data_IF_187727299281
#
_entry.id   IF_187727299281
#
_cell.length_a   1.000
_cell.length_b   1.000
_cell.length_c   1.000
_cell.angle_alpha   90.00
_cell.angle_beta   90.00
_cell.angle_gamma   90.00
#
_symmetry.space_group_name_H-M   'P 1'
#
loop_
_entity.id
_entity.type
_entity.pdbx_description
1 polymer ?
#
# COMPACT_ATOMS: atom_id res chain seq x y z
N UNK A 1 -9.26 -21.89 -22.03
CA UNK A 1 -8.91 -20.37 -21.22
C UNK A 1 -10.25 -20.68 -19.70
N UNK A 2 -9.79 -20.72 -18.93
CA UNK A 2 -10.10 -20.65 -17.37
C UNK A 2 -11.12 -19.64 -17.57
N UNK A 3 -12.45 -19.53 -16.97
CA UNK A 3 -13.28 -18.98 -16.33
C UNK A 3 -12.77 -17.84 -15.61
N UNK A 4 -12.36 -15.92 -15.39
CA UNK A 4 -11.81 -15.50 -14.62
C UNK A 4 -12.69 -13.78 -14.59
N UNK A 5 -12.86 -13.41 -13.29
CA UNK A 5 -13.64 -12.09 -13.08
C UNK A 5 -12.30 -11.21 -12.73
N UNK A 6 -12.75 -9.83 -13.06
CA UNK A 6 -11.93 -8.79 -12.34
C UNK A 6 -12.08 -7.56 -12.02
N UNK A 7 -12.24 -6.89 -11.00
CA UNK A 7 -12.42 -5.44 -10.48
C UNK A 7 -11.46 -4.86 -10.08
N UNK A 8 -11.32 -3.35 -10.71
CA UNK A 8 -10.15 -2.18 -9.71
C UNK A 8 -11.47 -1.06 -9.50
N UNK A 9 -12.04 -1.43 -8.82
CA UNK A 9 -12.54 -0.32 -7.87
C UNK A 9 -11.77 1.06 -7.09
N UNK A 10 -10.77 1.15 -7.05
CA UNK A 10 -10.02 2.24 -6.86
C UNK A 10 -9.97 3.49 -7.88
N UNK A 11 -9.90 4.16 -7.29
CA UNK A 11 -9.62 6.10 -8.31
C UNK A 11 -8.31 6.22 -7.94
N UNK A 12 -7.37 6.10 -9.17
CA UNK A 12 -6.11 5.84 -8.87
C UNK A 12 -5.56 6.95 -9.95
N UNK A 13 -5.12 7.86 -9.00
CA UNK A 13 -4.10 9.40 -9.64
C UNK A 13 -2.79 9.11 -9.59
N UNK A 14 -2.79 9.30 -10.89
CA UNK A 14 -0.99 9.18 -11.12
C UNK A 14 -0.86 10.26 -12.05
N UNK A 15 1.36 10.59 -11.57
CA UNK A 15 1.68 11.57 -12.44
C UNK A 15 2.62 12.14 -11.54
N UNK A 16 3.27 13.29 -12.26
CA UNK A 16 4.14 14.25 -11.55
C UNK A 16 3.37 15.13 -10.77
N UNK A 17 4.03 15.58 -9.42
CA UNK A 17 2.89 17.01 -8.79
C UNK A 17 1.37 16.18 -8.06
N UNK A 18 1.49 14.72 -8.35
CA UNK A 18 -0.15 14.51 -8.34
C UNK A 18 -0.52 14.63 -6.58
N UNK A 19 0.54 14.49 -6.11
CA UNK A 19 0.11 14.79 -4.35
C UNK A 19 -0.61 15.96 -4.41
N UNK A 20 -0.37 17.44 -5.05
CA UNK A 20 -1.05 18.77 -4.61
C UNK A 20 -2.57 18.23 -4.99
N UNK A 21 -3.20 17.01 -5.77
CA UNK A 21 -4.33 16.54 -5.56
C UNK A 21 -5.35 16.08 -4.10
N UNK A 22 -4.18 15.81 -2.94
CA UNK A 22 -4.86 15.02 -1.99
C UNK A 22 -5.82 15.63 -1.51
N UNK A 23 -5.79 17.22 -1.10
CA UNK A 23 -7.01 18.06 -0.76
C UNK A 23 -8.54 17.26 -1.53
N UNK A 24 -8.14 18.08 -2.83
CA UNK A 24 -9.44 17.64 -3.69
C UNK A 24 -9.77 16.09 -3.47
N UNK A 25 -8.76 15.06 -3.37
CA UNK A 25 -9.48 13.51 -3.39
C UNK A 25 -10.03 13.78 -1.98
N UNK A 26 -9.64 14.21 -0.60
CA UNK A 26 -9.99 13.71 0.29
C UNK A 26 -11.46 14.72 0.64
N UNK A 27 -11.76 15.49 0.14
CA UNK A 27 -12.87 16.23 0.40
C UNK A 27 -13.98 15.39 -0.60
N UNK A 28 -13.03 14.69 -2.32
CA UNK A 28 -14.17 13.57 -2.56
C UNK A 28 -14.51 12.29 -1.87
N UNK A 29 -13.71 11.81 -0.82
CA UNK A 29 -13.91 10.80 -0.08
C UNK A 29 -14.90 11.22 1.31
N UNK A 30 -15.47 12.46 1.34
CA UNK A 30 -16.61 12.64 2.10
C UNK A 30 -15.77 12.48 3.71
N UNK A 31 -14.55 13.24 3.47
CA UNK A 31 -13.78 13.02 5.16
C UNK A 31 -13.83 14.74 5.36
N UNK A 32 -13.65 14.42 6.96
CA UNK A 32 -13.65 16.17 7.56
C UNK A 32 -12.56 16.03 7.85
N UNK A 33 -11.43 14.88 9.23
CA UNK A 33 -11.02 15.04 9.69
C UNK A 33 -10.42 13.84 9.24
N UNK A 34 -8.80 13.84 8.94
CA UNK A 34 -7.77 12.95 8.25
C UNK A 34 -6.99 12.55 9.64
N UNK A 35 -6.60 11.09 9.72
CA UNK A 35 -5.74 10.29 10.41
C UNK A 35 -4.85 10.10 9.55
N UNK A 36 -3.54 11.18 9.42
CA UNK A 36 -2.24 10.66 8.36
C UNK A 36 -1.20 9.85 9.29
N UNK A 37 -1.02 8.84 8.42
CA UNK A 37 -0.23 7.56 9.01
C UNK A 37 1.12 7.90 8.39
N UNK A 38 2.08 7.55 8.70
CA UNK A 38 3.51 7.45 8.13
C UNK A 38 4.40 6.96 8.66
N UNK A 39 6.01 6.44 7.79
CA UNK A 39 7.17 6.51 8.69
C UNK A 39 7.83 7.33 9.34
N UNK A 40 8.96 7.34 10.70
CA UNK A 40 9.45 8.51 11.09
C UNK A 40 10.24 8.75 9.98
N UNK A 41 10.95 8.54 9.11
CA UNK A 41 11.58 9.33 7.77
C UNK A 41 11.14 10.23 7.49
N UNK A 42 10.02 9.93 6.75
CA UNK A 42 9.11 11.11 5.95
C UNK A 42 8.81 12.13 7.00
N UNK A 43 8.59 11.98 8.56
CA UNK A 43 8.19 13.07 8.93
C UNK A 43 9.45 13.76 9.38
N UNK A 44 10.63 13.28 9.52
CA UNK A 44 11.96 13.91 9.72
C UNK A 44 12.23 14.81 8.62
N UNK A 45 11.84 14.37 7.19
CA UNK A 45 11.84 15.12 5.98
C UNK A 45 10.83 16.32 6.00
N UNK A 46 10.11 16.73 6.40
CA UNK A 46 8.71 17.61 6.48
C UNK A 46 7.94 17.58 5.56
N UNK A 47 7.87 16.15 5.08
CA UNK A 47 6.90 15.74 3.91
C UNK A 47 5.65 15.38 4.61
N UNK A 48 5.27 14.74 5.56
CA UNK A 48 4.11 14.35 6.29
C UNK A 48 3.69 15.82 6.85
N UNK A 49 4.17 17.02 7.35
CA UNK A 49 3.84 18.23 8.05
C UNK A 49 3.38 19.13 6.72
N UNK A 50 3.85 18.89 5.58
CA UNK A 50 3.77 19.54 4.00
C UNK A 50 2.36 18.70 3.68
N UNK A 51 2.15 17.69 3.76
CA UNK A 51 0.93 16.85 3.17
C UNK A 51 -0.43 17.60 4.15
N UNK A 52 0.05 17.43 5.50
CA UNK A 52 -1.00 17.87 6.56
C UNK A 52 -1.32 19.25 6.34
N UNK A 53 0.01 20.06 6.61
CA UNK A 53 -0.49 21.48 5.63
C UNK A 53 -1.31 21.87 4.46
N UNK A 54 -1.25 21.20 3.34
CA UNK A 54 -1.94 20.94 2.28
C UNK A 54 -3.58 20.75 2.72
N UNK A 55 -3.92 19.64 3.49
CA UNK A 55 -5.17 19.09 3.87
C UNK A 55 -5.75 20.39 4.77
N UNK A 56 -5.15 20.80 6.06
CA UNK A 56 -5.58 21.79 6.89
C UNK A 56 -6.02 23.17 5.74
N UNK A 57 -5.01 23.27 5.08
CA UNK A 57 -5.13 24.60 3.64
C UNK A 57 -6.72 24.52 3.17
N UNK A 58 -7.31 23.25 2.92
CA UNK A 58 -8.39 22.98 2.37
C UNK A 58 -9.61 22.59 3.49
N UNK A 59 -9.66 23.12 4.84
CA UNK A 59 -10.64 22.85 5.60
C UNK A 59 -10.93 21.52 6.08
N UNK A 60 -9.61 20.51 6.02
CA UNK A 60 -9.66 19.43 6.56
C UNK A 60 -8.85 19.18 8.06
N UNK A 61 -9.33 19.06 9.32
CA UNK A 61 -8.86 19.13 10.19
C UNK A 61 -7.82 17.79 10.22
N UNK A 62 -6.56 17.74 10.96
CA UNK A 62 -5.53 16.01 10.52
C UNK A 62 -4.70 15.95 12.09
N UNK A 63 -4.96 15.08 12.26
CA UNK A 63 -3.90 14.06 13.49
C UNK A 63 -3.00 13.44 12.53
N UNK A 64 -1.68 13.29 13.10
CA UNK A 64 -0.80 12.57 12.86
C UNK A 64 -0.12 11.51 13.62
N UNK A 65 0.25 10.25 12.76
CA UNK A 65 0.51 9.10 13.77
C UNK A 65 1.91 8.78 12.80
N UNK A 66 2.55 8.90 13.36
CA UNK A 66 4.17 8.45 12.12
C UNK A 66 5.32 7.64 13.30
N UNK A 67 4.80 6.86 14.38
CA UNK A 67 5.98 5.75 15.16
C UNK A 67 5.19 4.31 13.95
N UNK A 68 5.53 4.43 12.63
CA UNK A 68 5.74 3.25 12.10
C UNK A 68 6.69 2.49 11.58
N UNK A 69 6.89 1.61 11.87
CA UNK A 69 8.51 1.06 12.08
C UNK A 69 8.41 0.29 10.58
N UNK A 70 9.59 -0.32 9.68
CA UNK A 70 9.81 -1.13 9.03
C UNK A 70 9.11 -2.50 9.69
N UNK A 71 8.81 -3.29 8.60
CA UNK A 71 7.65 -5.08 9.18
C UNK A 71 6.75 -4.63 10.81
N UNK A 72 5.74 -3.47 10.54
CA UNK A 72 5.17 -3.07 12.01
C UNK A 72 4.38 -4.32 12.33
N UNK A 73 4.38 -4.14 12.78
CA UNK A 73 4.10 -4.95 14.34
C UNK A 73 2.41 -5.61 15.10
N UNK A 74 1.57 -6.20 15.22
CA UNK A 74 0.55 -6.16 16.28
C UNK A 74 0.18 -4.76 17.11
N UNK A 75 1.38 -4.79 18.07
CA UNK A 75 1.41 -3.72 19.06
C UNK A 75 1.45 -2.28 18.18
N UNK A 76 1.82 -2.23 16.83
CA UNK A 76 1.90 -0.65 16.65
C UNK A 76 0.06 -0.83 15.69
N UNK A 77 -0.59 -1.59 15.55
CA UNK A 77 -1.80 -1.73 14.84
C UNK A 77 -2.50 -1.03 16.26
N UNK A 78 -2.17 -1.76 17.38
CA UNK A 78 -3.53 -1.65 18.45
C UNK A 78 -3.11 -0.11 18.94
N UNK A 79 -1.76 0.56 19.37
CA UNK A 79 -1.68 2.14 19.52
C UNK A 79 -1.99 2.92 18.05
N UNK A 80 -1.91 2.15 16.90
CA UNK A 80 -2.40 3.53 15.77
C UNK A 80 -4.02 3.45 15.92
N UNK A 81 -4.97 2.15 16.39
CA UNK A 81 -6.05 2.14 16.40
C UNK A 81 -6.85 3.16 17.69
N UNK A 82 -5.85 2.76 18.58
CA UNK A 82 -5.88 3.55 19.47
C UNK A 82 -6.23 5.30 19.66
N UNK A 83 -5.11 5.36 18.81
CA UNK A 83 -4.58 7.09 18.73
C UNK A 83 -5.91 7.62 17.36
N UNK A 84 -5.63 6.72 16.47
CA UNK A 84 -7.56 6.98 15.52
C UNK A 84 -8.38 7.37 16.09
N UNK A 85 -8.80 6.57 17.23
CA UNK A 85 -10.17 6.78 17.90
C UNK A 85 -10.57 8.19 19.17
N UNK A 86 -9.05 8.00 19.43
CA UNK A 86 -8.93 9.51 20.24
C UNK A 86 -8.72 10.87 19.40
N UNK A 87 -8.50 10.61 18.41
CA UNK A 87 -8.48 11.49 17.24
C UNK A 87 -9.71 12.29 17.30
N UNK A 88 -10.89 10.92 16.35
CA UNK A 88 -11.90 11.43 16.58
C UNK A 88 -11.67 11.73 14.73
N UNK A 89 -11.43 11.07 14.06
CA UNK A 89 -10.84 11.20 12.86
C UNK A 89 -11.80 10.06 11.59
N UNK A 90 -12.29 10.59 10.98
CA UNK A 90 -13.38 9.83 10.11
C UNK A 90 -12.79 9.31 8.60
N UNK A 91 -11.12 9.48 8.40
CA UNK A 91 -11.05 8.78 7.32
C UNK A 91 -9.21 8.67 7.68
N UNK A 92 -9.18 7.75 6.83
CA UNK A 92 -7.53 7.63 6.97
C UNK A 92 -6.34 7.66 5.73
N UNK A 93 -5.02 8.72 6.02
CA UNK A 93 -4.34 8.96 4.64
C UNK A 93 -3.14 8.07 5.17
N UNK A 94 -2.68 7.12 4.38
CA UNK A 94 -1.68 6.15 4.39
C UNK A 94 -0.39 6.92 3.60
N UNK A 95 0.91 7.49 4.18
CA UNK A 95 1.86 8.14 3.42
C UNK A 95 3.26 7.63 3.62
N UNK A 96 3.31 6.76 2.38
CA UNK A 96 4.77 5.83 2.35
C UNK A 96 5.10 4.82 1.74
N UNK A 97 5.63 3.69 2.20
CA UNK A 97 5.97 2.56 1.44
C UNK A 97 5.00 1.87 1.76
N UNK A 98 5.44 0.09 2.12
CA UNK A 98 4.14 -1.19 2.23
C UNK A 98 3.57 -0.81 3.41
N UNK A 99 5.13 -0.96 4.94
CA UNK A 99 4.28 -0.18 6.24
C UNK A 99 3.17 0.50 6.70
N UNK A 100 3.51 1.40 6.58
CA UNK A 100 2.62 2.71 6.96
C UNK A 100 1.10 2.28 6.38
N UNK A 101 1.05 1.46 4.79
CA UNK A 101 -0.05 1.47 3.86
C UNK A 101 -0.86 0.21 4.73
N UNK A 102 -0.05 -1.13 5.57
CA UNK A 102 -0.12 -2.16 5.65
C UNK A 102 -1.70 -1.97 7.08
N UNK A 103 -0.18 -0.97 7.72
CA UNK A 103 -0.78 -0.44 9.41
C UNK A 103 -2.41 0.33 8.85
N UNK A 104 -2.68 1.36 8.06
CA UNK A 104 -3.38 1.93 7.51
C UNK A 104 -4.65 1.16 7.70
N UNK A 105 -4.45 0.04 7.07
CA UNK A 105 -5.46 -0.91 6.40
C UNK A 105 -5.82 -1.96 7.81
N UNK A 106 -5.00 -2.15 8.33
CA UNK A 106 -5.48 -2.73 9.74
C UNK A 106 -6.30 -1.91 10.68
N UNK A 107 -5.53 -0.92 10.86
CA UNK A 107 -6.44 -0.03 11.46
C UNK A 107 -8.07 0.31 10.99
N UNK A 108 -7.63 0.70 10.28
CA UNK A 108 -8.90 0.50 9.15
C UNK A 108 -10.45 -0.45 9.69
N UNK A 109 -9.49 -1.49 9.60
CA UNK A 109 -10.38 -2.93 9.91
C UNK A 109 -10.87 -2.50 12.09
N UNK A 110 -9.71 -2.60 13.28
CA UNK A 110 -9.43 -2.67 14.24
C UNK A 110 -10.60 -1.92 14.29
N UNK A 111 -10.45 -0.39 13.95
CA UNK A 111 -10.83 0.65 14.27
C UNK A 111 -12.61 0.64 14.22
N UNK A 112 -13.12 -0.06 13.34
CA UNK A 112 -14.27 -0.40 12.59
C UNK A 112 -15.33 -1.30 13.29
N UNK A 113 -14.23 -1.93 13.28
CA UNK A 113 -15.28 -3.39 13.74
C UNK A 113 -14.81 -4.15 15.07
N UNK A 114 -13.69 -3.22 15.56
CA UNK A 114 -12.88 -3.72 16.85
C UNK A 114 -12.34 -5.12 16.96
N UNK A 115 -11.84 -5.49 17.99
CA UNK A 115 -11.15 -6.88 17.99
C UNK A 115 -9.66 -6.72 17.79
N UNK A 116 -8.71 -7.44 17.70
CA UNK A 116 -7.17 -7.50 17.08
C UNK A 116 -7.11 -7.80 15.41
N UNK A 117 -6.25 -7.53 15.43
CA UNK A 117 -6.01 -7.70 13.77
C UNK A 117 -5.44 -8.93 13.49
N UNK A 118 -5.38 -9.96 14.65
CA UNK A 118 -5.07 -11.19 14.29
C UNK A 118 -6.46 -12.32 14.14
N UNK A 119 -6.97 -11.51 14.58
CA UNK A 119 -8.87 -12.13 14.83
C UNK A 119 -9.31 -12.08 13.02
N UNK A 120 -8.45 -11.35 12.46
CA UNK A 120 -8.95 -11.53 11.17
C UNK A 120 -8.29 -11.58 9.94
N UNK A 121 -6.76 -12.73 10.62
CA UNK A 121 -5.65 -13.52 9.68
C UNK A 121 -6.38 -14.43 9.01
N UNK A 122 -5.80 -14.00 7.69
CA UNK A 122 -6.24 -15.03 6.32
C UNK A 122 -7.00 -14.60 5.47
N UNK A 123 -8.18 -15.35 4.93
CA UNK A 123 -8.82 -14.79 3.80
C UNK A 123 -10.19 -14.33 4.22
N UNK A 124 -10.86 -13.09 3.55
CA UNK A 124 -12.66 -13.01 3.96
C UNK A 124 -12.71 -12.61 5.31
N UNK A 125 -12.50 -12.52 6.19
CA UNK A 125 -12.64 -12.61 7.23
C UNK A 125 -12.58 -10.91 7.81
N UNK A 126 -12.79 -10.11 6.87
CA UNK A 126 -13.03 -8.24 7.10
C UNK A 126 -14.66 -8.27 6.92
N UNK A 127 -15.46 -7.89 7.77
CA UNK A 127 -17.05 -8.31 7.28
C UNK A 127 -17.50 -6.86 6.75
N UNK A 128 -16.99 -6.24 6.57
CA UNK A 128 -17.67 -5.63 4.83
C UNK A 128 -16.15 -3.79 4.72
N UNK A 129 -16.60 -2.93 4.09
CA UNK A 129 -15.79 -1.65 3.71
C UNK A 129 -15.04 -1.16 5.27
N UNK A 130 -13.83 -1.12 4.85
CA UNK A 130 -12.78 -0.49 6.05
C UNK A 130 -13.39 0.84 6.35
N UNK A 131 -12.89 2.03 7.80
CA UNK A 131 -12.45 3.51 7.48
C UNK A 131 -11.80 3.43 5.91
N UNK A 132 -12.47 5.32 5.22
CA UNK A 132 -12.20 5.23 4.05
C UNK A 132 -10.78 5.41 3.89
N UNK A 133 -9.97 4.88 3.37
CA UNK A 133 -8.27 5.06 2.88
C UNK A 133 -7.88 5.94 1.66
N UNK A 134 -6.77 6.77 1.84
CA UNK A 134 -6.01 7.17 0.34
C UNK A 134 -5.00 6.81 1.21
N UNK A 135 -4.42 6.07 -0.36
CA UNK A 135 -2.87 5.05 0.19
C UNK A 135 -2.01 6.56 -0.85
N UNK A 136 -0.68 6.77 -0.42
CA UNK A 136 0.40 7.74 -1.50
C UNK A 136 1.60 6.95 -1.21
N UNK A 137 1.97 5.82 -2.15
CA UNK A 137 3.46 5.29 -2.26
C UNK A 137 4.13 5.83 -2.19
N UNK A 138 5.40 6.06 -1.42
CA UNK A 138 6.80 6.44 -1.65
C UNK A 138 7.43 5.63 -1.98
N UNK A 139 7.45 4.74 -2.38
CA UNK A 139 8.28 3.15 -2.68
C UNK A 139 7.38 2.06 -4.01
N UNK A 140 8.42 1.95 -4.89
CA UNK A 140 8.19 1.13 -6.08
C UNK A 140 8.33 0.11 -5.66
N UNK A 141 7.22 -0.82 -5.03
CA UNK A 141 7.98 -2.32 -4.13
C UNK A 141 6.58 -3.24 -4.37
N UNK A 142 5.91 -3.11 -3.33
CA UNK A 142 5.03 -3.93 -2.35
C UNK A 142 3.69 -3.70 -3.22
N UNK A 143 3.35 -2.71 -4.01
CA UNK A 143 1.80 -2.49 -4.50
C UNK A 143 0.78 -1.94 -3.45
N UNK A 144 0.87 -1.76 -2.14
CA UNK A 144 0.01 -2.10 -1.28
C UNK A 144 -1.02 -1.15 -1.56
N UNK A 145 -0.96 0.14 -2.06
CA UNK A 145 -1.62 0.88 -2.67
C UNK A 145 -2.79 0.70 -3.23
N UNK A 146 -2.55 -0.65 -3.92
CA UNK A 146 -3.71 -1.70 -5.06
C UNK A 146 -3.72 -2.58 -4.81
N UNK A 147 -3.59 -2.80 -3.57
CA UNK A 147 -3.85 -4.71 -3.36
C UNK A 147 -4.61 -4.63 -1.80
N UNK A 148 -5.26 -6.02 -1.92
CA UNK A 148 -6.14 -6.24 -1.08
C UNK A 148 -5.20 -7.06 0.00
N UNK A 149 -4.08 -7.05 0.18
CA UNK A 149 -3.48 -7.34 1.93
C UNK A 149 -2.91 -6.21 3.04
N UNK A 150 -2.94 -6.96 3.99
CA UNK A 150 -2.03 -6.06 4.79
C UNK A 150 -0.99 -7.50 5.45
N UNK A 151 0.49 -6.99 5.41
CA UNK A 151 1.11 -7.32 6.27
C UNK A 151 1.77 -7.62 7.71
N UNK A 152 1.32 -8.27 8.31
CA UNK A 152 1.75 -7.15 10.38
C UNK A 152 2.52 -8.50 10.85
N UNK A 153 3.44 -7.78 11.78
CA UNK A 153 4.42 -9.19 12.68
C UNK A 153 3.54 -9.20 13.95
N UNK A 154 3.37 -10.28 13.81
CA UNK A 154 3.29 -11.15 15.32
C UNK A 154 4.40 -11.66 16.46
N UNK A 155 5.08 -10.63 16.58
CA UNK A 155 5.87 -11.45 17.69
C UNK A 155 5.87 -12.56 18.77
N UNK A 156 4.69 -12.36 19.09
CA UNK A 156 3.86 -13.12 20.06
C UNK A 156 4.44 -14.89 19.59
N UNK A 157 3.87 -14.80 18.22
CA UNK A 157 4.52 -15.78 17.55
C UNK A 157 5.80 -16.42 16.19
N UNK A 158 6.33 -15.10 16.50
CA UNK A 158 7.21 -15.05 15.42
C UNK A 158 6.99 -15.02 13.95
N UNK A 159 5.98 -14.67 13.60
CA UNK A 159 5.30 -14.73 12.57
C UNK A 159 4.62 -13.18 11.67
N UNK A 160 4.64 -13.64 10.26
CA UNK A 160 4.03 -12.34 10.04
C UNK A 160 2.65 -12.91 9.14
N UNK A 161 1.01 -12.57 10.07
CA UNK A 161 0.21 -12.69 9.82
C UNK A 161 -0.44 -11.64 8.28
N UNK A 162 -0.92 -12.55 7.61
CA UNK A 162 -1.55 -11.95 6.29
C UNK A 162 -3.48 -11.81 6.37
N UNK A 163 -3.51 -10.98 6.39
CA UNK A 163 -4.87 -10.20 6.02
C UNK A 163 -5.62 -9.86 4.71
N UNK A 164 -6.08 -10.91 4.60
CA UNK A 164 -6.87 -10.42 2.54
C UNK A 164 -7.96 -10.55 2.63
N UNK A 165 -8.63 -9.38 2.34
CA UNK A 165 -9.78 -8.99 2.17
C UNK A 165 -10.18 -7.61 0.86
N UNK A 166 -11.09 -7.75 -0.39
CA UNK A 166 -11.08 -6.88 -0.90
C UNK A 166 -11.77 -5.85 -0.62
N UNK A 167 -12.41 -5.55 1.11
CA UNK A 167 -12.80 -4.55 1.88
C UNK A 167 -11.77 -3.77 2.24
N UNK A 168 -10.69 -3.95 2.24
CA UNK A 168 -9.43 -3.29 2.73
C UNK A 168 -8.46 -2.76 1.74
N UNK A 169 -8.72 -2.59 0.46
CA UNK A 169 -8.51 -1.97 -0.52
C UNK A 169 -8.38 -0.23 -0.30
N UNK A 170 -7.91 0.38 -0.49
CA UNK A 170 -7.69 1.66 -0.50
C UNK A 170 -8.53 2.25 -1.99
N UNK A 171 -9.52 3.06 -1.39
CA UNK A 171 -10.70 3.78 -2.27
C UNK A 171 -9.76 4.59 -2.94
N UNK A 172 -8.85 5.83 -2.51
CA UNK A 172 -8.01 6.03 -3.36
C UNK A 172 -6.34 5.67 -3.55
N UNK A 173 -6.04 6.01 -4.39
CA UNK A 173 -4.00 6.11 -4.61
C UNK A 173 -4.22 6.85 -5.44
N UNK A 174 -2.42 7.92 -4.66
CA UNK A 174 -2.00 9.03 -5.30
C UNK A 174 -1.06 8.87 -5.79
N UNK A 175 -0.09 8.61 -7.01
CA UNK A 175 1.15 8.09 -7.46
C UNK A 175 1.63 9.26 -7.88
N UNK A 176 2.96 9.43 -7.38
CA UNK A 176 3.95 10.46 -7.41
C UNK A 176 5.01 10.27 -7.62
N UNK A 177 5.41 10.19 -8.91
CA UNK A 177 6.62 10.11 -9.55
C UNK A 177 7.96 10.64 -8.36
N UNK A 178 8.02 12.17 -8.03
CA UNK A 178 8.70 12.70 -7.17
C UNK A 178 8.92 12.18 -5.94
N UNK A 179 7.84 11.53 -5.26
CA UNK A 179 8.19 10.78 -3.93
C UNK A 179 8.95 9.71 -3.67
N UNK A 180 9.10 9.13 -4.62
CA UNK A 180 10.01 7.84 -5.26
C UNK A 180 11.82 8.60 -4.96
N UNK A 181 11.91 9.62 -4.95
CA UNK A 181 13.35 10.88 -5.47
C UNK A 181 14.07 10.10 -3.80
N UNK A 182 12.74 10.24 -2.49
CA UNK A 182 13.27 10.60 -1.54
C UNK A 182 14.12 9.29 -1.31
N UNK A 183 13.78 8.15 -1.48
CA UNK A 183 14.25 6.71 -1.60
C UNK A 183 15.62 6.60 -1.22
N UNK A 184 16.27 5.90 -0.72
CA UNK A 184 17.84 5.56 -0.58
C UNK A 184 17.96 4.51 -1.52
N UNK A 185 18.94 4.32 -2.21
CA UNK A 185 19.36 3.75 -3.74
C UNK A 185 19.35 2.04 -3.20
N UNK A 186 19.09 1.81 -2.09
CA UNK A 186 19.30 0.65 -1.18
C UNK A 186 17.55 0.02 -1.13
N UNK A 187 16.82 0.93 -0.96
CA UNK A 187 15.64 0.68 -0.69
C UNK A 187 14.86 0.81 -2.17
N UNK A 188 14.84 1.32 -3.02
CA UNK A 188 14.71 1.45 -4.29
C UNK A 188 15.17 0.18 -5.25
N UNK A 189 16.25 -0.13 -4.81
CA UNK A 189 16.67 -1.36 -5.32
C UNK A 189 15.87 -2.92 -5.19
N UNK A 190 15.64 -2.66 -3.75
CA UNK A 190 15.04 -3.82 -3.03
C UNK A 190 13.63 -3.79 -3.61
N UNK A 191 13.27 -2.94 -3.39
CA UNK A 191 11.46 -2.82 -3.76
C UNK A 191 11.48 -3.15 -4.99
N UNK A 192 11.94 -2.20 -6.29
CA UNK A 192 11.64 -2.51 -7.73
C UNK A 192 11.95 -4.25 -8.34
N UNK A 193 13.16 -4.54 -7.53
CA UNK A 193 13.13 -5.92 -7.90
C UNK A 193 11.54 -6.68 -7.33
N UNK A 194 10.96 -6.99 -5.35
CA UNK A 194 10.12 -6.57 -5.47
C UNK A 194 9.16 -7.22 -6.23
N UNK A 195 8.73 -5.74 -6.80
CA UNK A 195 7.90 -5.27 -7.85
C UNK A 195 7.56 -6.48 -8.81
N UNK A 196 9.23 -6.46 -9.77
CA UNK A 196 9.50 -7.28 -10.72
C UNK A 196 8.86 -8.72 -10.55
N UNK A 197 9.43 -9.19 -9.07
CA UNK A 197 9.06 -10.73 -8.59
C UNK A 197 7.58 -10.73 -8.51
N UNK A 198 7.39 -9.91 -7.92
CA UNK A 198 5.13 -9.65 -8.08
C UNK A 198 4.43 -10.10 -9.00
N UNK A 199 5.35 -9.22 -10.33
CA UNK A 199 4.71 -9.50 -11.68
C UNK A 199 5.18 -10.88 -12.63
N UNK A 200 6.29 -11.54 -12.18
CA UNK A 200 6.59 -12.47 -12.49
C UNK A 200 6.22 -13.51 -11.77
N UNK A 201 5.46 -13.84 -10.76
CA UNK A 201 5.06 -14.58 -10.07
C UNK A 201 3.20 -14.55 -10.87
N UNK A 202 3.11 -13.66 -10.72
CA UNK A 202 1.84 -12.99 -10.99
C UNK A 202 1.54 -13.63 -12.37
N UNK A 203 2.37 -13.58 -13.29
CA UNK A 203 2.69 -14.49 -14.65
C UNK A 203 2.52 -15.84 -14.86
N UNK A 204 3.78 -16.44 -13.62
CA UNK A 204 3.58 -18.08 -13.66
C UNK A 204 2.94 -18.66 -13.18
N UNK A 205 1.45 -17.65 -12.50
CA UNK A 205 0.58 -18.47 -11.74
C UNK A 205 -0.39 -19.38 -12.64
N UNK A 206 -0.76 -20.69 -11.86
CA UNK A 206 -1.66 -21.25 -12.06
C UNK A 206 -3.23 -20.93 -12.02
N UNK A 207 -3.29 -19.79 -11.90
CA UNK A 207 -4.20 -18.82 -11.94
C UNK A 207 -4.29 -17.51 -12.46
N UNK A 208 -2.98 -17.58 -13.10
CA UNK A 208 -2.90 -16.66 -14.42
C UNK A 208 -3.90 -16.49 -15.30
N UNK A 209 -4.22 -14.99 -15.91
CA UNK A 209 -5.57 -14.49 -16.76
C UNK A 209 -4.73 -13.55 -17.77
N UNK A 210 -5.79 -13.84 -19.00
CA UNK A 210 -4.95 -12.76 -19.97
C UNK A 210 -4.84 -10.84 -19.48
N UNK A 211 -6.01 -10.69 -18.26
CA UNK A 211 -5.90 -9.90 -17.30
C UNK A 211 -4.47 -9.63 -16.63
N UNK A 212 -4.52 -10.41 -15.82
CA UNK A 212 -3.07 -10.56 -15.33
C UNK A 212 -2.01 -10.52 -15.84
N UNK A 213 -1.78 -11.48 -17.02
CA UNK A 213 -0.35 -11.28 -18.10
C UNK A 213 -0.87 -10.28 -18.37
N UNK A 214 -1.09 -9.44 -19.02
CA UNK A 214 -1.17 -8.45 -19.97
C UNK A 214 -0.53 -7.38 -18.79
N UNK A 215 -1.01 -7.39 -17.66
CA UNK A 215 -0.39 -6.46 -16.11
C UNK A 215 0.74 -6.72 -15.81
N UNK A 216 1.14 -8.21 -15.91
CA UNK A 216 2.33 -8.74 -15.36
C UNK A 216 4.03 -8.34 -16.51
N UNK A 217 3.18 -8.65 -17.44
CA UNK A 217 4.52 -8.33 -19.01
C UNK A 217 4.65 -6.63 -19.13
N UNK A 218 3.68 -5.76 -18.52
CA UNK A 218 4.14 -4.17 -18.84
C UNK A 218 4.48 -4.02 -17.54
N UNK A 219 3.91 -4.71 -16.39
CA UNK A 219 5.00 -4.41 -15.26
C UNK A 219 6.95 -4.54 -15.53
N UNK A 220 7.06 -6.06 -15.72
CA UNK A 220 8.18 -6.47 -16.22
C UNK A 220 9.34 -5.60 -16.96
N UNK A 221 8.33 -5.31 -18.20
CA UNK A 221 8.97 -4.15 -19.21
C UNK A 221 8.70 -2.96 -18.49
N UNK A 222 8.61 -2.22 -18.13
CA UNK A 222 8.61 -0.97 -17.28
C UNK A 222 9.85 -1.29 -16.35
N UNK A 223 9.63 -2.18 -15.53
CA UNK A 223 10.69 -2.08 -14.11
C UNK A 223 12.11 -2.49 -14.73
N UNK A 224 12.15 -3.98 -15.70
CA UNK A 224 13.45 -4.25 -16.25
C UNK A 224 14.11 -3.37 -17.12
N UNK A 225 13.62 -2.15 -17.42
CA UNK A 225 14.12 -1.17 -18.71
C UNK A 225 14.73 -0.39 -17.41
N UNK A 226 13.98 0.29 -16.51
CA UNK A 226 14.14 1.42 -15.89
C UNK A 226 14.93 1.39 -14.77
N UNK A 227 14.68 0.09 -13.58
CA UNK A 227 15.16 0.19 -12.69
C UNK A 227 16.73 0.27 -12.90
N UNK A 228 17.62 -0.05 -13.22
CA UNK A 228 18.95 0.37 -13.20
C UNK A 228 19.30 1.96 -13.36
N UNK A 229 18.86 2.55 -14.32
CA UNK A 229 18.42 4.14 -14.18
C UNK A 229 17.94 4.49 -12.56
N UNK A 230 17.15 4.23 -12.64
CA UNK A 230 16.55 4.64 -11.26
C UNK A 230 17.06 4.61 -9.89
N UNK A 231 18.13 3.45 -9.72
CA UNK A 231 18.92 3.05 -8.71
C UNK A 231 20.04 3.82 -8.99
N UNK A 232 20.34 3.92 -10.23
CA UNK A 232 21.55 4.89 -10.48
C UNK A 232 21.71 6.48 -10.35
N UNK A 233 20.17 6.65 -10.43
CA UNK A 233 19.93 8.22 -10.08
C UNK A 233 18.42 8.49 -10.01
N UNK A 234 18.39 8.49 -8.41
CA UNK A 234 16.37 8.71 -7.92
C UNK A 234 16.11 10.09 -8.26
N UNK A 235 16.79 11.06 -8.60
CA UNK A 235 16.26 12.52 -9.82
C UNK A 235 15.78 11.77 -10.96
N UNK A 236 15.66 10.69 -11.46
CA UNK A 236 15.50 10.51 -13.22
C UNK A 236 13.72 10.28 -12.80
N UNK A 237 12.92 10.95 -12.72
CA UNK A 237 11.88 11.32 -12.75
C UNK A 237 11.14 10.52 -13.95
N UNK A 238 11.60 10.28 -15.13
CA UNK A 238 10.94 9.43 -16.20
C UNK A 238 11.09 8.23 -15.53
N UNK A 239 12.49 7.47 -14.80
CA UNK A 239 12.63 6.28 -14.51
C UNK A 239 11.94 6.32 -13.29
N UNK A 240 11.96 7.08 -12.52
CA UNK A 240 10.63 7.36 -11.43
C UNK A 240 9.29 6.50 -11.82
N UNK A 241 8.78 7.42 -12.42
CA UNK A 241 7.52 7.26 -12.87
C UNK A 241 7.00 6.06 -13.62
N UNK A 242 7.97 5.46 -14.44
CA UNK A 242 8.12 4.06 -14.96
C UNK A 242 8.43 2.77 -14.26
N UNK A 243 8.74 3.41 -12.76
CA UNK A 243 8.71 2.19 -11.76
C UNK A 243 7.71 2.25 -11.26
N UNK A 244 7.23 3.34 -10.82
CA UNK A 244 5.98 3.45 -9.98
C UNK A 244 4.83 2.65 -10.73
N UNK A 245 4.29 3.21 -11.89
CA UNK A 245 3.72 2.31 -12.37
C UNK A 245 3.92 1.02 -12.76
N UNK A 246 4.95 0.46 -13.16
CA UNK A 246 5.34 -0.79 -13.10
C UNK A 246 5.14 -1.58 -11.89
N UNK A 247 5.45 -0.91 -10.50
CA UNK A 247 4.78 -1.27 -9.35
C UNK A 247 3.21 -1.81 -9.11
N UNK A 248 2.83 -0.63 -9.72
CA UNK A 248 0.97 -0.42 -9.91
C UNK A 248 0.65 -1.90 -10.59
N UNK A 249 1.57 -1.98 -11.89
CA UNK A 249 1.16 -3.09 -12.31
C UNK A 249 1.34 -4.37 -12.10
N UNK A 250 2.33 -4.50 -11.45
CA UNK A 250 2.36 -5.07 -10.60
C UNK A 250 1.58 -5.68 -9.96
N UNK A 251 1.07 -5.22 -8.47
CA UNK A 251 -0.19 -5.25 -7.54
C UNK A 251 -0.76 -5.51 -8.07
N UNK A 252 -1.20 -4.96 -9.12
CA UNK A 252 -2.76 -5.19 -9.64
C UNK A 252 -2.62 -6.72 -10.27
N UNK A 253 -1.66 -7.26 -11.11
CA UNK A 253 -1.24 -8.59 -11.84
C UNK A 253 -1.69 -9.71 -10.23
N UNK A 254 -0.43 -9.30 -9.12
CA UNK A 254 -0.35 -10.07 -8.16
C UNK A 254 -2.07 -10.44 -7.59
N UNK A 255 -2.77 -9.38 -7.45
CA UNK A 255 -4.52 -9.22 -7.04
C UNK A 255 -5.13 -10.51 -8.06
N UNK A 256 -4.99 -10.20 -9.02
CA UNK A 256 -5.91 -11.13 -9.65
C UNK A 256 -5.40 -12.39 -10.28
N UNK A 257 -4.05 -12.81 -10.59
CA UNK A 257 -3.76 -13.89 -10.32
C UNK A 257 -3.43 -14.97 -8.89
N UNK A 258 -4.26 -14.61 -8.11
CA UNK A 258 -4.18 -15.35 -7.22
C UNK A 258 -3.23 -15.59 -6.78
N UNK A 259 -1.86 -15.07 -6.39
CA UNK A 259 -0.78 -16.10 -6.18
C UNK A 259 -0.49 -16.49 -4.61
N UNK A 260 -1.26 -15.44 -4.08
CA UNK A 260 -1.13 -15.93 -2.50
C UNK A 260 -2.05 -17.20 -1.92
N UNK A 261 -2.43 -17.80 -2.77
CA UNK A 261 -2.31 -19.14 -2.47
C UNK A 261 -1.43 -20.47 -2.60
N UNK A 262 -0.48 -19.53 -3.31
CA UNK A 262 1.05 -20.55 -2.88
C UNK A 262 1.52 -20.12 -1.35
N UNK A 263 1.18 -19.29 -1.32
CA UNK A 263 1.90 -18.38 -0.20
C UNK A 263 1.50 -19.41 1.43
N UNK A 264 -0.13 -19.40 1.71
CA UNK A 264 -0.72 -19.36 2.73
C UNK A 264 -1.49 -21.03 2.76
N UNK A 265 -1.06 -21.51 2.06
CA UNK A 265 -1.84 -23.20 2.01
C UNK A 265 -0.41 -24.15 2.67
N UNK A 266 0.75 -23.89 3.17
CA UNK A 266 1.64 -24.93 3.47
C UNK A 266 1.40 -24.80 4.92
N UNK A 267 0.97 -25.79 6.03
CA UNK A 267 1.25 -26.54 7.12
C UNK A 267 1.95 -25.69 8.18
N UNK A 268 2.92 -25.51 7.35
CA UNK A 268 4.38 -24.63 8.26
C UNK A 268 4.20 -22.79 8.66
N UNK A 269 2.96 -22.39 8.13
CA UNK A 269 2.71 -21.10 7.82
C UNK A 269 3.87 -20.15 7.61
N UNK A 270 4.78 -20.72 6.74
CA UNK A 270 6.40 -20.00 6.28
C UNK A 270 6.08 -19.25 5.24
N UNK A 271 5.48 -17.90 4.82
CA UNK A 271 5.63 -17.72 3.33
C UNK A 271 7.15 -17.61 2.82
N UNK A 272 7.14 -17.94 2.33
CA UNK A 272 8.51 -18.37 0.83
C UNK A 272 8.12 -17.31 0.27
N UNK A 273 9.62 -15.95 0.17
CA UNK A 273 9.24 -15.32 -0.96
C UNK A 273 10.37 -16.14 -1.58
#
# INVERSE_FOLDING_TARGET
MNEFSFSVPQNITVGKGSLTKLPEIAKKSGGSHAFLMSGPHLAKMGLVEKAANSLKSAGISVDTFTDIEGNPSVETVDKATAAFKEAGADFIVAFGGGSPMDVAKAVGVTAKYGGSITEYEGAHKVPGPIIPLIAIPTTAGTGSEVTAFSVITDHSRDYKLTVFSYEILPAYAILDAELLTTAPASVAAACGIDAFIHAEEAYISTAASPFSDAMAEKAMSLIGKNIRRFVANRGDIEAAESMLVGSLFAGIAFSFAKTWKCTCNEPSGQCIL
#
